data_IF_776357984120
#
_entry.id   IF_776357984120
#
_cell.length_a   1.000
_cell.length_b   1.000
_cell.length_c   1.000
_cell.angle_alpha   90.00
_cell.angle_beta   90.00
_cell.angle_gamma   90.00
#
_symmetry.space_group_name_H-M   'P 1'
#
loop_
_entity.id
_entity.type
_entity.pdbx_description
1 polymer ?
#
# COMPACT_ATOMS: atom_id res chain seq x y z
N UNK A 1 6.08 14.04 -33.98
CA UNK A 1 5.60 12.53 -33.37
C UNK A 1 5.62 11.66 -31.54
N UNK A 2 4.47 11.76 -31.16
CA UNK A 2 4.15 10.26 -31.06
C UNK A 2 2.73 10.73 -30.31
N UNK A 3 1.69 10.92 -30.86
CA UNK A 3 0.31 10.81 -30.32
C UNK A 3 -0.29 9.74 -31.14
N UNK A 4 0.04 8.75 -30.46
CA UNK A 4 -0.95 7.07 -31.17
C UNK A 4 -0.61 6.03 -30.71
N UNK A 5 -0.86 5.98 -28.93
CA UNK A 5 -0.29 4.62 -28.52
C UNK A 5 -1.44 4.42 -26.87
N UNK A 6 -2.89 4.92 -27.27
CA UNK A 6 -3.43 4.89 -26.15
C UNK A 6 -4.99 4.30 -26.66
N UNK A 7 -5.05 3.62 -27.87
CA UNK A 7 -6.37 3.25 -28.20
C UNK A 7 -6.54 1.28 -28.39
N UNK A 8 -5.75 0.59 -28.24
CA UNK A 8 -5.60 -0.93 -28.05
C UNK A 8 -5.69 -1.84 -27.23
N UNK A 9 -5.65 -1.35 -26.13
CA UNK A 9 -5.61 -2.19 -24.23
C UNK A 9 -7.02 -2.08 -23.97
N UNK A 10 -8.26 -1.48 -24.45
CA UNK A 10 -9.35 -1.77 -23.84
C UNK A 10 -10.22 -2.82 -24.68
N UNK A 11 -10.39 -3.26 -25.71
CA UNK A 11 -11.08 -4.11 -26.73
C UNK A 11 -10.60 -5.63 -26.05
N UNK A 12 -10.19 -6.28 -25.74
CA UNK A 12 -10.07 -7.63 -25.14
C UNK A 12 -10.78 -8.26 -24.04
N UNK A 13 -10.93 -7.56 -23.12
CA UNK A 13 -11.48 -7.70 -21.95
C UNK A 13 -13.31 -8.36 -22.05
N UNK A 14 -13.43 -8.21 -23.14
CA UNK A 14 -15.03 -8.13 -23.30
C UNK A 14 -15.65 -9.57 -23.30
N UNK A 15 -15.27 -10.63 -23.91
CA UNK A 15 -15.60 -11.83 -24.35
C UNK A 15 -15.68 -13.15 -23.75
N UNK A 16 -15.36 -13.28 -22.38
CA UNK A 16 -15.55 -14.33 -21.36
C UNK A 16 -15.91 -14.00 -20.15
N UNK A 17 -17.28 -13.59 -19.59
CA UNK A 17 -18.32 -13.79 -18.74
C UNK A 17 -19.43 -15.24 -19.06
N UNK A 18 -18.99 -16.51 -18.62
CA UNK A 18 -20.57 -16.98 -18.29
C UNK A 18 -21.01 -16.78 -17.60
N UNK A 19 -22.86 -16.68 -17.70
CA UNK A 19 -23.40 -16.49 -16.86
C UNK A 19 -23.58 -16.14 -15.53
N UNK A 20 -23.91 -15.71 -14.73
CA UNK A 20 -23.79 -15.60 -13.39
C UNK A 20 -25.19 -15.86 -13.20
N UNK A 21 -26.03 -16.56 -13.40
CA UNK A 21 -27.63 -17.15 -13.21
C UNK A 21 -27.16 -18.03 -11.83
N UNK A 22 -27.47 -17.24 -10.40
CA UNK A 22 -27.31 -17.83 -9.03
C UNK A 22 -28.20 -17.05 -8.40
N UNK A 23 -29.13 -18.20 -8.61
CA UNK A 23 -30.62 -17.56 -7.39
C UNK A 23 -30.07 -17.02 -6.00
N UNK A 24 -30.94 -16.34 -6.02
CA UNK A 24 -31.41 -15.66 -4.82
C UNK A 24 -31.17 -16.12 -3.21
N UNK A 25 -30.43 -16.58 -2.53
CA UNK A 25 -30.39 -17.15 -1.36
C UNK A 25 -30.60 -16.10 -0.70
N UNK A 26 -30.62 -15.20 0.38
CA UNK A 26 -30.43 -14.37 1.20
C UNK A 26 -29.97 -15.51 2.17
N UNK A 27 -28.87 -15.04 2.71
CA UNK A 27 -27.50 -14.98 3.72
C UNK A 27 -27.79 -14.00 4.69
N UNK A 28 -27.90 -13.97 6.38
CA UNK A 28 -27.80 -12.81 7.24
C UNK A 28 -26.66 -11.83 6.78
N UNK A 29 -26.86 -10.82 6.86
CA UNK A 29 -25.80 -9.58 6.44
C UNK A 29 -24.90 -9.83 7.81
N UNK A 30 -24.58 -10.22 8.13
CA UNK A 30 -24.05 -10.56 10.01
C UNK A 30 -22.29 -11.31 9.67
N UNK A 31 -21.61 -10.32 9.98
CA UNK A 31 -20.41 -9.95 9.94
C UNK A 31 -19.88 -9.67 8.71
N UNK A 32 -19.85 -8.20 8.08
CA UNK A 32 -19.10 -7.28 7.66
C UNK A 32 -18.53 -6.09 9.13
N UNK A 33 -17.89 -7.10 9.95
CA UNK A 33 -17.22 -6.53 10.91
C UNK A 33 -15.76 -6.69 10.51
N UNK A 34 -15.44 -5.21 10.16
CA UNK A 34 -14.27 -4.34 10.66
C UNK A 34 -13.38 -5.26 10.84
N UNK A 35 -12.72 -6.01 9.82
CA UNK A 35 -11.44 -6.66 9.51
C UNK A 35 -10.57 -5.72 9.02
N UNK A 36 -10.57 -4.26 9.35
CA UNK A 36 -9.25 -3.41 9.35
C UNK A 36 -7.91 -4.16 9.37
N UNK A 37 -7.58 -4.74 8.48
CA UNK A 37 -6.23 -5.99 8.53
C UNK A 37 -4.96 -5.05 9.87
N UNK A 38 -4.82 -5.51 10.89
CA UNK A 38 -4.16 -5.28 11.89
C UNK A 38 -3.36 -5.01 11.23
N UNK A 39 -2.48 -3.69 11.08
CA UNK A 39 -1.42 -3.65 10.62
C UNK A 39 0.25 -4.47 11.26
N UNK A 40 0.84 -5.67 10.50
CA UNK A 40 1.89 -5.99 11.18
C UNK A 40 2.63 -5.26 11.90
N UNK A 41 2.88 -5.65 12.74
CA UNK A 41 4.36 -4.55 13.36
C UNK A 41 5.67 -4.33 12.47
N UNK A 42 5.65 -4.83 10.90
CA UNK A 42 6.49 -4.24 10.09
C UNK A 42 5.89 -3.43 9.27
N UNK A 43 4.02 -3.44 8.80
CA UNK A 43 3.65 -2.23 8.31
C UNK A 43 3.76 -1.12 9.24
N UNK A 44 3.56 -1.31 10.41
CA UNK A 44 3.27 -0.06 11.65
C UNK A 44 4.87 0.66 11.37
N UNK A 45 5.80 -0.04 11.62
CA UNK A 45 6.56 0.11 11.14
C UNK A 45 7.00 1.46 10.38
N UNK A 46 7.42 0.83 9.18
CA UNK A 46 6.98 1.17 7.87
C UNK A 46 6.16 2.61 7.34
N UNK A 47 4.82 2.45 8.21
CA UNK A 47 4.12 4.01 8.65
C UNK A 47 4.67 4.87 8.87
N UNK A 48 5.18 4.56 10.22
CA UNK A 48 5.80 5.75 10.77
C UNK A 48 7.13 6.12 10.27
N UNK A 49 8.10 5.10 9.50
CA UNK A 49 9.45 5.72 9.22
C UNK A 49 9.22 6.75 7.89
N UNK A 50 7.79 6.23 7.23
CA UNK A 50 7.36 7.07 6.22
C UNK A 50 6.95 8.52 6.34
N UNK A 51 5.95 8.29 7.31
CA UNK A 51 5.59 10.13 8.04
C UNK A 51 6.80 10.52 7.80
N UNK A 52 7.71 10.18 8.94
CA UNK A 52 9.19 10.99 9.34
C UNK A 52 9.37 11.48 8.29
N UNK A 53 9.90 10.68 7.18
CA UNK A 53 10.63 10.60 6.36
C UNK A 53 9.77 11.92 5.10
N UNK A 54 8.58 11.55 5.03
CA UNK A 54 8.28 12.54 3.56
C UNK A 54 7.95 14.41 4.96
N UNK A 55 7.78 13.95 5.55
CA UNK A 55 7.93 15.59 6.48
C UNK A 55 9.30 16.32 6.73
N UNK A 56 10.48 15.40 6.48
CA UNK A 56 11.71 15.71 6.29
C UNK A 56 12.19 16.80 4.93
N UNK A 57 12.57 18.20 5.31
CA UNK A 57 13.82 18.45 4.48
C UNK A 57 14.46 17.92 3.73
N UNK A 58 14.61 18.47 2.64
CA UNK A 58 15.69 18.44 1.53
C UNK A 58 17.30 18.12 2.49
N UNK A 59 17.66 19.22 3.05
CA UNK A 59 18.74 19.29 4.32
C UNK A 59 18.39 18.17 5.21
N UNK A 60 17.48 17.83 6.22
CA UNK A 60 17.21 16.91 6.63
C UNK A 60 16.88 15.42 6.08
N UNK A 61 17.12 14.79 5.03
CA UNK A 61 16.87 13.85 4.20
C UNK A 61 18.72 13.65 3.50
N UNK A 62 19.54 14.86 2.98
CA UNK A 62 20.65 14.79 3.04
C UNK A 62 21.71 14.56 4.79
N UNK A 63 21.11 14.51 5.71
CA UNK A 63 21.78 14.31 6.86
C UNK A 63 21.95 13.16 7.55
N UNK A 64 20.34 12.58 7.38
CA UNK A 64 19.93 11.40 8.01
C UNK A 64 19.93 10.20 7.48
N UNK A 65 19.91 10.64 5.69
CA UNK A 65 20.18 9.57 4.75
C UNK A 65 19.87 9.80 3.86
N UNK A 66 20.44 9.85 2.73
CA UNK A 66 19.49 10.56 1.41
C UNK A 66 18.91 9.87 0.93
N UNK A 67 18.68 8.66 0.94
CA UNK A 67 17.86 7.85 0.45
C UNK A 67 17.26 6.96 1.10
N UNK A 68 15.69 6.87 0.72
CA UNK A 68 14.50 5.84 1.54
C UNK A 68 15.52 4.86 2.16
N UNK A 69 16.03 3.98 1.47
CA UNK A 69 16.60 2.16 2.21
C UNK A 69 17.23 2.81 3.53
N UNK A 70 18.00 3.59 3.20
CA UNK A 70 19.30 4.13 4.58
C UNK A 70 18.81 4.94 5.80
N UNK A 71 17.52 5.68 5.42
CA UNK A 71 16.99 6.31 6.49
C UNK A 71 16.06 5.40 7.16
N UNK A 72 15.23 4.12 6.52
CA UNK A 72 14.44 3.18 6.86
C UNK A 72 14.71 1.84 7.96
N UNK A 73 16.34 1.64 7.31
CA UNK A 73 17.07 1.15 8.29
C UNK A 73 17.28 1.52 9.32
N UNK A 74 17.81 2.89 9.39
CA UNK A 74 18.37 3.52 10.63
C UNK A 74 17.14 3.54 11.94
N UNK A 75 15.88 3.75 11.17
CA UNK A 75 14.41 4.55 11.28
C UNK A 75 14.05 3.02 12.31
N UNK A 76 14.24 2.15 11.42
CA UNK A 76 13.70 0.76 12.24
C UNK A 76 14.54 0.04 13.21
N UNK A 77 16.14 0.01 13.32
CA UNK A 77 17.34 0.34 14.68
C UNK A 77 16.58 0.77 15.91
N UNK A 78 16.69 2.25 15.23
CA UNK A 78 16.05 3.07 16.40
C UNK A 78 14.51 2.66 17.24
N UNK A 79 13.22 2.25 16.25
CA UNK A 79 12.66 1.82 16.79
C UNK A 79 12.29 0.21 17.18
N UNK A 80 13.58 -0.73 17.07
CA UNK A 80 13.77 -1.56 17.90
C UNK A 80 14.15 -1.62 19.53
N UNK A 81 15.46 -0.40 19.31
CA UNK A 81 16.13 -0.31 20.49
C UNK A 81 14.82 0.58 21.62
N UNK A 82 13.62 1.37 21.07
CA UNK A 82 13.13 1.95 22.40
C UNK A 82 11.89 1.09 22.42
N UNK A 83 11.69 -0.54 21.99
CA UNK A 83 10.39 -1.78 22.17
C UNK A 83 11.38 -2.63 23.15
N UNK A 84 12.68 -2.40 23.60
CA UNK A 84 13.59 -3.23 24.28
C UNK A 84 13.50 -2.62 25.77
#
# INVERSE_FOLDING_TARGET
>A
MSLRLAASFAAVLCLAMPGFAGEARAKPAAAMRDKEPALSPARERQKRCGIEWRGLSTTDKTAKGPTWPQFYSKCVKRLKATKA
#
